data_IF_000630248631
#
_entry.id   IF_000630248631
#
_cell.length_a   1.000
_cell.length_b   1.000
_cell.length_c   1.000
_cell.angle_alpha   90.00
_cell.angle_beta   90.00
_cell.angle_gamma   90.00
#
_symmetry.space_group_name_H-M   'P 1'
#
loop_
_entity.id
_entity.type
_entity.pdbx_description
1 polymer ?
#
# COMPACT_ATOMS: atom_id res chain seq x y z
N UNK A 1 -9.88 9.48 -48.29
CA UNK A 1 -9.08 10.75 -48.74
C UNK A 1 -8.89 11.44 -46.97
N UNK A 2 -7.80 10.87 -46.40
CA UNK A 2 -6.81 11.78 -46.30
C UNK A 2 -6.97 13.57 -45.95
N UNK A 3 -6.78 13.69 -45.01
CA UNK A 3 -5.27 14.21 -44.56
C UNK A 3 -5.93 14.92 -42.62
N UNK A 4 -4.62 14.55 -41.96
CA UNK A 4 -2.84 14.70 -41.83
C UNK A 4 -2.36 14.14 -40.45
N UNK A 5 -2.30 13.29 -40.24
CA UNK A 5 -1.40 12.77 -39.29
C UNK A 5 -0.14 13.73 -39.14
N UNK A 6 -0.28 13.83 -37.70
CA UNK A 6 1.02 15.25 -37.11
C UNK A 6 0.81 15.74 -35.87
N UNK A 7 1.01 15.04 -34.74
CA UNK A 7 1.65 15.01 -33.61
C UNK A 7 2.31 13.87 -32.76
N UNK A 8 3.46 13.18 -33.24
CA UNK A 8 4.38 11.94 -32.30
C UNK A 8 5.24 13.17 -32.07
N UNK A 9 5.41 12.45 -30.67
CA UNK A 9 6.78 12.60 -30.25
C UNK A 9 7.38 13.75 -29.26
N UNK A 10 7.01 14.17 -28.28
CA UNK A 10 7.14 14.16 -27.38
C UNK A 10 6.69 13.73 -25.90
N UNK A 11 7.12 13.28 -24.73
CA UNK A 11 8.06 12.64 -23.81
C UNK A 11 7.92 11.79 -23.72
N UNK A 12 9.14 10.68 -24.20
CA UNK A 12 9.66 9.84 -22.97
C UNK A 12 10.41 10.41 -22.48
N UNK A 13 9.77 10.91 -21.56
CA UNK A 13 11.38 11.04 -20.43
C UNK A 13 11.77 10.08 -20.07
N UNK A 14 12.52 9.17 -19.97
CA UNK A 14 13.51 8.32 -19.80
C UNK A 14 14.44 9.27 -17.88
N UNK A 15 13.76 9.25 -17.65
CA UNK A 15 14.34 9.46 -16.38
C UNK A 15 14.61 8.07 -16.17
N UNK A 16 16.26 7.94 -16.09
CA UNK A 16 16.99 7.12 -15.71
C UNK A 16 16.93 7.00 -13.88
N UNK A 17 15.74 5.79 -14.16
CA UNK A 17 15.50 5.35 -12.57
C UNK A 17 17.29 5.28 -11.98
N UNK A 18 17.15 5.39 -10.62
CA UNK A 18 18.54 4.89 -9.78
C UNK A 18 18.95 3.78 -10.12
N UNK A 19 18.06 2.81 -10.37
CA UNK A 19 18.59 1.48 -10.71
C UNK A 19 18.94 1.36 -11.84
N UNK A 20 18.59 2.42 -12.95
CA UNK A 20 19.18 2.23 -14.16
C UNK A 20 20.83 2.89 -14.11
N UNK A 21 21.19 4.18 -13.06
CA UNK A 21 22.32 4.52 -13.32
C UNK A 21 23.37 3.64 -12.78
N UNK A 22 22.42 3.07 -11.63
CA UNK A 22 23.26 2.02 -10.38
C UNK A 22 23.63 0.73 -11.69
N UNK A 23 22.57 0.48 -12.82
CA UNK A 23 23.38 -0.87 -13.49
C UNK A 23 24.73 -0.33 -14.39
N UNK A 24 24.54 1.38 -14.78
CA UNK A 24 25.43 2.15 -16.14
C UNK A 24 26.74 1.83 -15.38
N UNK A 25 26.55 2.05 -13.88
CA UNK A 25 27.90 2.51 -13.02
C UNK A 25 28.60 0.50 -12.86
N UNK A 26 27.93 -0.47 -12.63
CA UNK A 26 28.09 -1.27 -12.65
C UNK A 26 28.64 -2.12 -13.57
N UNK A 27 28.60 -1.48 -14.74
CA UNK A 27 28.80 -2.25 -16.07
C UNK A 27 30.04 -1.59 -16.51
N UNK A 28 30.05 -0.25 -15.70
CA UNK A 28 31.29 0.64 -16.26
C UNK A 28 32.50 -0.11 -15.13
N UNK A 29 32.41 -0.21 -14.09
CA UNK A 29 33.45 -0.51 -13.01
C UNK A 29 33.95 -2.46 -13.68
N UNK A 30 32.65 -3.22 -14.54
CA UNK A 30 33.01 -4.37 -14.16
C UNK A 30 33.81 -4.49 -15.77
N UNK A 31 33.86 -3.58 -16.36
CA UNK A 31 34.70 -3.23 -17.70
C UNK A 31 35.87 -2.85 -17.45
N UNK A 32 36.37 -2.27 -16.32
CA UNK A 32 37.50 -1.35 -15.74
C UNK A 32 37.92 -2.73 -15.35
N UNK A 33 37.28 -3.46 -14.50
CA UNK A 33 38.23 -4.75 -14.15
C UNK A 33 38.59 -5.62 -14.58
N UNK A 34 37.57 -6.05 -15.92
CA UNK A 34 38.61 -6.96 -17.39
C UNK A 34 39.55 -6.32 -17.18
N UNK A 35 39.80 -4.75 -17.95
CA UNK A 35 40.75 -4.41 -18.54
C UNK A 35 42.19 -4.90 -17.60
N UNK A 36 41.90 -4.29 -16.29
CA UNK A 36 43.27 -4.44 -15.47
C UNK A 36 43.46 -6.08 -15.46
N UNK A 37 42.43 -6.64 -15.38
CA UNK A 37 43.04 -8.32 -15.01
C UNK A 37 43.67 -8.91 -16.16
N UNK A 38 43.19 -8.63 -17.57
CA UNK A 38 43.93 -8.92 -18.38
C UNK A 38 45.34 -7.84 -18.36
N UNK A 39 45.91 -6.62 -18.47
CA UNK A 39 46.91 -6.48 -18.23
C UNK A 39 47.90 -7.04 -17.14
N UNK A 40 47.21 -7.63 -15.61
CA UNK A 40 47.63 -8.11 -15.10
C UNK A 40 48.61 -9.83 -14.99
N UNK A 41 47.36 -10.46 -16.07
CA UNK A 41 47.41 -11.67 -16.34
C UNK A 41 48.76 -11.27 -17.35
N UNK A 42 48.70 -10.49 -18.23
CA UNK A 42 49.94 -10.65 -19.57
C UNK A 42 50.61 -10.22 -18.59
N UNK A 43 51.04 -9.44 -17.38
CA UNK A 43 52.29 -9.13 -16.99
C UNK A 43 52.82 -10.44 -16.04
N UNK A 44 51.98 -11.51 -15.57
CA UNK A 44 52.00 -12.29 -14.70
C UNK A 44 52.98 -13.55 -16.31
N UNK A 45 52.49 -13.50 -17.29
CA UNK A 45 52.81 -14.26 -18.71
C UNK A 45 54.54 -13.74 -18.78
N UNK A 46 54.43 -12.48 -18.59
CA UNK A 46 56.28 -11.61 -19.08
C UNK A 46 57.38 -12.49 -17.87
N UNK A 47 57.07 -12.95 -16.74
CA UNK A 47 57.65 -13.06 -15.43
C UNK A 47 57.81 -14.82 -15.26
N UNK A 48 57.27 -15.64 -16.12
CA UNK A 48 57.44 -17.23 -16.43
C UNK A 48 58.78 -17.68 -17.64
N UNK A 49 59.83 -17.32 -17.23
CA UNK A 49 61.20 -17.72 -17.40
C UNK A 49 61.16 -19.41 -17.69
N UNK A 50 61.13 -19.90 -18.56
CA UNK A 50 61.25 -21.44 -18.32
C UNK A 50 63.43 -21.22 -18.45
N UNK A 51 63.31 -22.27 -17.60
CA UNK A 51 64.26 -22.83 -17.06
C UNK A 51 64.77 -23.81 -18.01
N UNK A 52 65.27 -23.63 -18.93
CA UNK A 52 65.84 -25.25 -19.98
C UNK A 52 67.69 -25.41 -19.98
N UNK A 53 67.56 -27.18 -19.33
CA UNK A 53 68.93 -27.16 -19.67
C UNK A 53 69.09 -27.80 -20.65
N UNK A 54 70.29 -27.71 -21.07
CA UNK A 54 71.45 -27.75 -22.40
C UNK A 54 70.71 -28.94 -23.02
N UNK A 55 70.95 -28.64 -24.48
CA UNK A 55 71.83 -29.54 -25.84
C UNK A 55 71.81 -28.62 -27.21
N UNK A 56 73.20 -28.73 -27.64
CA UNK A 56 73.41 -28.57 -28.51
C UNK A 56 72.67 -28.65 -29.92
N UNK A 57 72.76 -27.95 -31.07
CA UNK A 57 72.94 -28.10 -32.41
C UNK A 57 71.69 -27.94 -33.80
N UNK A 58 71.27 -26.85 -34.26
CA UNK A 58 71.45 -27.13 -36.08
C UNK A 58 69.82 -26.50 -35.98
N UNK A 59 69.83 -25.28 -36.66
CA UNK A 59 69.86 -24.28 -37.45
C UNK A 59 68.42 -24.62 -38.29
N UNK A 60 67.06 -24.50 -38.22
CA UNK A 60 66.43 -24.02 -38.76
C UNK A 60 65.49 -23.09 -38.84
N UNK A 61 66.17 -21.78 -39.97
CA UNK A 61 65.32 -20.03 -39.63
C UNK A 61 63.84 -20.21 -40.01
N UNK A 62 62.88 -19.34 -39.67
CA UNK A 62 61.62 -19.35 -39.93
C UNK A 62 61.67 -18.10 -39.67
N UNK A 63 61.17 -16.82 -40.37
CA UNK A 63 60.84 -15.24 -40.29
C UNK A 63 59.77 -15.44 -39.16
N UNK A 64 59.99 -14.70 -38.25
CA UNK A 64 59.19 -13.76 -36.84
C UNK A 64 59.27 -12.43 -37.98
N UNK A 65 57.60 -12.47 -38.42
CA UNK A 65 57.18 -11.02 -38.29
C UNK A 65 57.05 -10.14 -36.93
N UNK A 66 57.88 -9.15 -37.32
CA UNK A 66 58.10 -8.13 -36.01
C UNK A 66 57.03 -7.31 -36.08
N UNK A 67 55.68 -7.76 -34.97
CA UNK A 67 54.20 -7.35 -35.42
C UNK A 67 54.33 -6.29 -33.48
N UNK A 68 54.06 -4.66 -33.99
CA UNK A 68 53.31 -4.50 -33.81
C UNK A 68 53.13 -4.24 -31.93
N UNK A 69 54.24 -3.49 -31.15
CA UNK A 69 53.64 -3.63 -29.81
C UNK A 69 53.82 -2.28 -29.37
N UNK A 70 53.70 -1.23 -30.49
CA UNK A 70 53.68 0.14 -30.14
C UNK A 70 52.67 0.83 -30.13
N UNK A 71 51.54 0.12 -30.64
CA UNK A 71 50.04 0.55 -31.00
C UNK A 71 49.18 0.25 -29.31
N UNK A 72 49.20 -0.79 -28.71
CA UNK A 72 48.45 -1.18 -27.77
C UNK A 72 48.41 0.06 -26.47
N UNK A 73 50.10 0.39 -26.82
CA UNK A 73 50.20 1.49 -25.40
C UNK A 73 49.48 2.83 -25.44
N UNK A 74 49.08 3.16 -26.78
CA UNK A 74 48.98 4.00 -27.36
C UNK A 74 47.21 4.56 -27.12
N UNK A 75 46.43 3.30 -27.02
CA UNK A 75 45.17 2.77 -27.37
C UNK A 75 44.61 3.06 -25.24
N UNK A 76 45.56 2.96 -24.58
CA UNK A 76 45.26 2.21 -22.96
C UNK A 76 45.83 3.61 -22.34
N UNK A 77 46.50 4.76 -22.31
CA UNK A 77 46.97 6.23 -22.46
C UNK A 77 45.43 6.87 -22.85
N UNK A 78 45.59 6.67 -23.89
CA UNK A 78 44.30 7.72 -24.83
C UNK A 78 42.83 7.28 -23.91
N UNK A 79 42.45 6.06 -23.53
CA UNK A 79 41.24 5.96 -23.03
C UNK A 79 41.89 6.06 -21.24
N UNK A 80 42.62 6.11 -20.94
CA UNK A 80 42.59 6.20 -19.29
C UNK A 80 42.42 8.29 -19.52
N UNK A 81 43.21 8.66 -20.48
CA UNK A 81 42.94 10.32 -20.72
C UNK A 81 41.69 10.40 -20.98
N UNK A 82 40.65 9.77 -21.78
CA UNK A 82 39.52 10.37 -21.86
C UNK A 82 38.37 9.56 -20.70
N UNK A 83 38.79 8.88 -19.48
CA UNK A 83 37.87 8.57 -18.19
C UNK A 83 38.06 9.66 -17.61
N UNK A 84 39.74 10.26 -17.52
CA UNK A 84 40.36 11.21 -16.35
C UNK A 84 39.05 12.42 -17.02
N UNK A 85 39.11 12.85 -18.31
CA UNK A 85 38.16 13.72 -18.93
C UNK A 85 36.60 13.92 -18.35
N UNK A 86 36.00 12.70 -18.41
CA UNK A 86 34.68 12.36 -18.58
C UNK A 86 34.69 12.52 -16.92
N UNK A 87 35.35 12.24 -15.52
CA UNK A 87 34.93 11.93 -14.32
C UNK A 87 35.22 13.37 -13.62
N UNK A 88 36.39 14.46 -14.31
CA UNK A 88 36.27 15.82 -14.20
C UNK A 88 35.26 16.70 -14.60
N UNK A 89 34.56 16.40 -15.85
CA UNK A 89 33.53 17.04 -16.52
C UNK A 89 32.38 16.42 -15.33
N UNK A 90 32.25 15.71 -15.27
CA UNK A 90 30.96 15.06 -13.96
C UNK A 90 31.23 15.75 -12.52
N UNK A 91 32.40 15.85 -12.24
CA UNK A 91 32.47 16.32 -11.20
C UNK A 91 32.43 18.05 -11.17
N UNK A 92 32.70 18.62 -12.28
CA UNK A 92 32.51 19.56 -12.47
C UNK A 92 31.19 20.54 -13.16
N UNK A 93 30.71 19.64 -13.18
CA UNK A 93 28.95 19.75 -13.57
C UNK A 93 28.67 20.53 -12.76
N UNK A 94 27.95 21.95 -12.46
CA UNK A 94 27.28 22.87 -11.78
C UNK A 94 26.22 22.24 -10.57
N UNK A 95 26.29 21.55 -9.72
CA UNK A 95 25.43 21.02 -8.54
C UNK A 95 24.53 22.27 -8.42
N UNK A 96 24.43 22.96 -8.97
CA UNK A 96 23.07 24.28 -9.15
C UNK A 96 22.16 24.36 -10.18
N UNK A 97 21.72 23.16 -10.59
CA UNK A 97 20.40 23.12 -11.30
C UNK A 97 19.15 23.87 -10.36
N UNK A 98 19.32 24.84 -10.52
CA UNK A 98 18.29 25.78 -9.85
C UNK A 98 16.90 25.61 -11.04
N UNK A 99 16.27 24.73 -10.51
CA UNK A 99 14.63 24.57 -11.30
C UNK A 99 13.96 25.99 -10.69
N UNK A 100 13.96 26.43 -11.73
CA UNK A 100 12.52 27.51 -12.32
C UNK A 100 11.74 26.72 -11.39
N UNK A 101 11.27 27.13 -10.66
CA UNK A 101 10.36 26.73 -9.40
C UNK A 101 9.05 27.27 -9.99
N UNK A 102 8.50 26.69 -11.28
CA UNK A 102 7.24 26.83 -11.41
C UNK A 102 6.54 26.85 -10.25
N UNK A 103 5.35 27.60 -10.05
CA UNK A 103 4.84 27.43 -8.80
C UNK A 103 4.05 26.30 -8.80
N UNK A 104 4.61 24.94 -8.28
CA UNK A 104 3.56 23.39 -8.19
C UNK A 104 2.53 23.72 -8.30
N UNK A 105 1.62 23.86 -9.23
CA UNK A 105 -0.30 23.59 -8.92
C UNK A 105 0.11 22.98 -7.47
N UNK A 106 -0.62 23.62 -6.78
CA UNK A 106 -1.20 22.78 -5.58
C UNK A 106 -1.92 21.92 -6.04
N UNK A 107 -1.35 20.17 -4.98
CA UNK A 107 -2.44 19.40 -5.88
C UNK A 107 -3.35 19.25 -4.72
N UNK A 108 -4.23 19.61 -5.84
CA UNK A 108 -5.55 19.62 -5.28
C UNK A 108 -5.80 18.33 -5.27
N UNK A 109 -5.34 17.96 -4.09
CA UNK A 109 -5.68 16.37 -3.46
C UNK A 109 -7.12 15.86 -3.96
N UNK A 110 -7.08 15.60 -4.65
CA UNK A 110 -8.69 14.71 -5.26
C UNK A 110 -8.84 14.10 -3.75
N UNK A 111 -10.03 13.99 -3.55
CA UNK A 111 -10.40 13.81 -2.80
C UNK A 111 -10.71 11.95 -3.09
N UNK A 112 -10.18 10.91 -2.38
CA UNK A 112 -10.37 9.75 -2.45
C UNK A 112 -11.65 9.25 -2.71
N UNK A 113 -11.73 9.00 -4.20
CA UNK A 113 -12.76 8.72 -4.59
C UNK A 113 -13.93 7.51 -3.65
N UNK A 114 -14.91 8.18 -2.56
CA UNK A 114 -16.24 7.22 -2.07
C UNK A 114 -17.14 7.15 -2.64
N UNK A 115 -17.61 5.82 -2.22
CA UNK A 115 -19.02 5.67 -2.59
C UNK A 115 -20.18 6.25 -2.25
N UNK A 116 -20.96 7.02 -3.03
CA UNK A 116 -21.72 7.63 -2.49
C UNK A 116 -22.84 6.45 -1.49
N UNK A 117 -23.41 7.54 -0.46
CA UNK A 117 -24.39 6.81 0.67
C UNK A 117 -25.61 7.64 0.86
N UNK A 118 -26.66 7.79 0.79
CA UNK A 118 -27.42 8.09 1.62
C UNK A 118 -27.95 8.36 3.10
N UNK A 119 -26.94 7.88 4.21
CA UNK A 119 -26.83 7.84 5.32
C UNK A 119 -25.87 7.41 6.00
N UNK A 120 -25.23 8.06 6.54
CA UNK A 120 -24.54 7.42 7.74
C UNK A 120 -24.40 6.23 8.89
N UNK A 121 -23.77 5.32 8.54
CA UNK A 121 -23.94 4.13 9.19
C UNK A 121 -22.86 2.65 8.72
N UNK A 122 -23.27 1.48 9.16
CA UNK A 122 -22.62 0.23 8.10
C UNK A 122 -22.31 0.33 7.26
N UNK A 123 -21.12 0.34 6.17
CA UNK A 123 -20.77 -0.04 5.13
C UNK A 123 -20.70 1.45 4.38
N UNK A 124 -20.62 2.53 4.90
CA UNK A 124 -20.56 3.60 4.18
C UNK A 124 -18.83 3.76 4.35
N UNK A 125 -18.93 4.33 3.11
CA UNK A 125 -17.60 4.76 2.72
C UNK A 125 -17.12 6.18 3.34
N UNK A 126 -15.82 6.04 4.17
CA UNK A 126 -15.45 7.52 4.94
C UNK A 126 -13.89 7.98 4.26
N UNK A 127 -13.83 8.86 4.61
CA UNK A 127 -12.21 9.74 4.17
C UNK A 127 -11.83 10.16 6.21
N UNK A 128 -10.97 9.72 6.46
CA UNK A 128 -10.33 9.98 7.57
C UNK A 128 -9.10 11.24 7.13
N UNK A 129 -9.58 12.26 7.37
CA UNK A 129 -8.31 13.50 7.17
C UNK A 129 -7.29 13.44 8.66
N UNK A 130 -6.10 13.18 8.61
CA UNK A 130 -5.08 13.17 9.19
C UNK A 130 -4.85 14.64 10.34
N UNK A 131 -5.30 14.75 11.44
CA UNK A 131 -5.32 16.32 12.15
C UNK A 131 -3.77 16.78 12.22
N UNK A 132 -3.12 15.65 12.25
CA UNK A 132 -1.26 16.05 11.57
C UNK A 132 -0.92 17.28 9.98
N UNK A 133 -2.25 16.82 9.39
CA UNK A 133 -1.71 17.42 7.66
C UNK A 133 -1.40 16.35 7.03
N UNK A 134 -1.04 15.40 7.69
CA UNK A 134 -0.28 14.26 6.88
C UNK A 134 -0.91 13.84 5.62
N UNK A 135 -2.43 14.00 5.43
CA UNK A 135 -2.86 13.89 4.16
C UNK A 135 -4.23 13.12 4.77
N UNK A 136 -4.49 11.43 4.51
CA UNK A 136 -5.68 10.84 4.93
C UNK A 136 -6.08 9.68 4.31
N UNK A 137 -6.65 8.79 4.86
CA UNK A 137 -6.90 7.54 4.39
C UNK A 137 -8.23 7.29 4.05
N UNK A 138 -8.95 6.55 3.18
CA UNK A 138 -9.91 6.07 2.78
C UNK A 138 -10.38 4.44 3.82
N UNK A 139 -11.55 4.60 4.29
CA UNK A 139 -12.01 3.26 5.20
C UNK A 139 -13.33 3.08 5.45
N UNK A 140 -14.03 2.13 5.55
CA UNK A 140 -15.17 2.05 5.96
C UNK A 140 -16.09 2.27 7.02
N UNK A 141 -16.94 2.79 6.99
CA UNK A 141 -17.81 2.85 8.65
C UNK A 141 -18.07 1.07 9.32
N UNK A 142 -18.21 1.26 10.34
CA UNK A 142 -18.69 -0.08 10.99
C UNK A 142 -19.64 -0.21 11.48
N UNK A 143 -20.29 0.35 12.52
CA UNK A 143 -21.73 -0.03 13.71
C UNK A 143 -21.50 1.66 14.09
N UNK A 144 -23.52 2.16 13.75
CA UNK A 144 -23.68 2.73 14.63
C UNK A 144 -23.92 2.57 16.07
N UNK A 145 -23.41 3.56 17.19
CA UNK A 145 -23.75 3.04 18.46
C UNK A 145 -23.76 4.93 18.83
N UNK A 146 -24.42 4.94 19.90
CA UNK A 146 -24.81 5.62 21.47
C UNK A 146 -23.67 5.68 22.05
N UNK A 147 -23.11 7.16 22.84
CA UNK A 147 -22.39 6.64 23.99
C UNK A 147 -22.71 7.29 25.22
N UNK A 148 -22.69 6.51 26.29
CA UNK A 148 -23.10 6.73 27.25
C UNK A 148 -23.65 8.41 27.81
N UNK A 149 -23.45 9.43 26.70
CA UNK A 149 -24.19 10.78 26.69
C UNK A 149 -24.98 11.28 25.75
N UNK A 150 -25.42 9.87 25.51
CA UNK A 150 -26.65 9.86 24.38
C UNK A 150 -25.60 10.43 22.77
N UNK A 151 -24.97 10.60 23.08
CA UNK A 151 -23.99 11.03 20.97
C UNK A 151 -24.06 10.16 20.44
N UNK A 152 -24.41 10.21 18.99
CA UNK A 152 -24.38 9.12 18.00
C UNK A 152 -22.28 9.04 17.50
N UNK A 153 -22.46 7.80 17.38
CA UNK A 153 -21.04 7.53 17.01
C UNK A 153 -20.93 6.60 15.69
N UNK A 154 -20.03 6.44 15.26
CA UNK A 154 -19.66 4.94 14.37
C UNK A 154 -18.14 4.16 14.92
N UNK A 155 -18.58 3.24 15.20
CA UNK A 155 -17.51 2.13 15.23
C UNK A 155 -16.60 1.95 13.95
N UNK A 156 -15.30 1.96 13.76
CA UNK A 156 -14.52 1.57 12.65
C UNK A 156 -12.76 1.47 12.98
N UNK A 157 -12.15 0.54 12.26
CA UNK A 157 -10.76 0.12 12.77
C UNK A 157 -9.98 1.36 12.83
N UNK A 158 -9.09 0.73 14.21
CA UNK A 158 -8.44 2.35 14.72
C UNK A 158 -7.10 2.48 13.67
N UNK A 159 -6.37 2.03 13.26
CA UNK A 159 -5.59 2.03 12.17
C UNK A 159 -5.83 2.79 10.99
N UNK A 160 -7.41 3.21 10.98
CA UNK A 160 -7.73 3.91 10.27
C UNK A 160 -7.91 5.82 10.51
N UNK A 161 -6.94 5.85 11.77
CA UNK A 161 -6.71 6.79 12.51
C UNK A 161 -5.56 6.85 12.56
N UNK A 162 -4.52 8.05 12.80
CA UNK A 162 -3.31 8.21 13.50
C UNK A 162 -3.70 7.87 15.21
N UNK A 163 -2.42 7.15 15.61
CA UNK A 163 -2.93 7.19 17.55
C UNK A 163 -3.05 8.51 18.00
N UNK A 164 -3.76 8.62 19.30
CA UNK A 164 -3.83 9.64 19.76
C UNK A 164 -4.47 11.04 19.26
N UNK A 165 -5.14 11.08 17.50
CA UNK A 165 -5.27 12.07 17.68
C UNK A 165 -6.50 12.66 17.19
N UNK A 166 -7.24 13.59 16.58
CA UNK A 166 -8.61 14.03 17.04
C UNK A 166 -8.81 14.45 15.35
N UNK A 167 -8.58 12.96 14.74
CA UNK A 167 -8.98 13.49 12.77
C UNK A 167 -10.09 13.26 11.96
N UNK A 168 -10.19 14.25 11.27
CA UNK A 168 -12.09 14.38 11.12
C UNK A 168 -11.92 13.65 10.16
N UNK A 169 -13.47 13.21 9.95
CA UNK A 169 -14.22 12.37 9.20
C UNK A 169 -14.84 12.84 8.21
N UNK A 170 -14.93 12.66 6.96
CA UNK A 170 -15.98 13.11 5.96
C UNK A 170 -16.48 11.89 4.97
N UNK A 171 -17.76 11.80 4.73
CA UNK A 171 -18.38 10.89 3.74
C UNK A 171 -18.72 11.71 2.61
N UNK A 172 -19.10 11.01 1.65
CA UNK A 172 -20.05 10.93 0.14
C UNK A 172 -21.79 10.85 0.86
N UNK A 173 -21.88 11.91 0.86
CA UNK A 173 -23.71 11.81 1.11
C UNK A 173 -24.05 12.53 -0.55
N UNK A 174 -24.86 11.44 -0.80
CA UNK A 174 -25.92 11.58 -1.77
C UNK A 174 -24.77 11.47 -2.60
N UNK A 175 -23.65 11.35 -2.88
CA UNK A 175 -23.15 12.04 -4.35
C UNK A 175 -22.48 12.83 -4.87
N UNK A 176 -22.61 14.07 -3.71
CA UNK A 176 -22.25 15.71 -3.71
C UNK A 176 -21.49 16.00 -2.90
N UNK A 177 -20.35 16.79 -4.28
CA UNK A 177 -19.03 17.60 -3.55
C UNK A 177 -19.57 19.01 -2.75
N UNK A 178 -18.61 19.51 -2.10
CA UNK A 178 -17.41 18.65 -1.15
C UNK A 178 -18.29 17.54 -0.53
N UNK A 179 -17.54 16.01 0.24
CA UNK A 179 -17.52 15.78 0.87
C UNK A 179 -18.55 16.46 2.32
N UNK A 180 -19.62 15.53 3.08
CA UNK A 180 -20.19 15.90 3.91
C UNK A 180 -19.10 15.64 5.15
N UNK A 181 -18.87 16.61 6.43
CA UNK A 181 -18.68 16.42 7.59
C UNK A 181 -19.40 15.31 8.22
N UNK A 182 -18.71 14.32 8.77
CA UNK A 182 -19.21 13.22 9.43
C UNK A 182 -19.05 13.48 11.30
N UNK A 183 -17.96 13.96 11.57
CA UNK A 183 -17.64 13.94 12.72
C UNK A 183 -16.25 13.62 13.00
N UNK A 184 -15.35 13.45 14.30
CA UNK A 184 -14.33 13.47 14.59
C UNK A 184 -13.83 11.69 15.18
N UNK A 185 -13.00 11.38 15.57
CA UNK A 185 -12.11 10.22 16.07
C UNK A 185 -12.66 11.07 17.61
N UNK A 186 -12.80 9.78 18.14
CA UNK A 186 -12.74 10.53 19.86
C UNK A 186 -11.95 9.34 21.02
N UNK A 187 -11.76 8.34 19.86
CA UNK A 187 -10.82 7.11 20.44
C UNK A 187 -10.65 6.60 19.35
N UNK A 188 -9.10 5.79 19.49
CA UNK A 188 -8.08 4.76 18.72
C UNK A 188 -7.33 4.03 19.36
N UNK A 189 -7.57 2.67 19.31
CA UNK A 189 -6.39 1.84 19.45
C UNK A 189 -6.59 0.62 18.37
N UNK A 190 -5.09 0.96 18.25
CA UNK A 190 -4.18 0.35 17.04
C UNK A 190 -2.93 -0.04 17.28
N UNK A 191 -2.99 -1.28 17.76
CA UNK A 191 -2.07 -2.11 18.78
C UNK A 191 -1.05 -2.52 17.93
N UNK A 192 -1.29 -2.89 16.78
CA UNK A 192 -0.48 -3.54 15.33
C UNK A 192 -1.58 -4.56 14.51
N UNK A 193 -0.70 -5.98 14.29
CA UNK A 193 -1.01 -6.58 12.78
C UNK A 193 -1.71 -8.11 13.46
N UNK A 194 -0.59 -8.36 14.49
CA UNK A 194 -0.30 -9.77 14.68
C UNK A 194 -1.45 -9.75 16.13
N UNK A 195 -1.83 -11.50 16.37
CA UNK A 195 -1.93 -12.36 17.23
C UNK A 195 -3.96 -11.02 17.70
N UNK A 196 -4.09 -11.31 19.11
CA UNK A 196 -4.81 -10.61 20.12
C UNK A 196 -4.55 -8.72 19.64
N UNK A 197 -3.42 -8.25 19.41
CA UNK A 197 -3.46 -7.15 18.86
C UNK A 197 -4.59 -5.99 18.89
N UNK A 198 -5.02 -4.97 19.30
CA UNK A 198 -6.62 -4.67 19.03
C UNK A 198 -6.48 -3.15 18.08
N UNK A 199 -7.44 -3.29 17.56
CA UNK A 199 -7.61 -2.50 16.28
C UNK A 199 -8.90 -1.77 16.07
N UNK A 200 -9.71 -0.74 16.91
CA UNK A 200 -10.72 -0.12 16.78
C UNK A 200 -10.53 1.40 17.34
N UNK A 201 -11.80 2.00 16.75
CA UNK A 201 -12.17 3.56 16.20
C UNK A 201 -12.88 3.94 16.85
N UNK A 202 -13.53 4.70 17.79
CA UNK A 202 -14.90 5.53 17.76
C UNK A 202 -14.38 6.94 17.24
N UNK A 203 -15.69 7.10 16.11
CA UNK A 203 -16.00 8.72 15.62
C UNK A 203 -17.13 8.47 15.94
N UNK A 204 -17.28 10.33 16.73
CA UNK A 204 -18.48 10.97 17.41
C UNK A 204 -18.85 11.45 15.96
N UNK A 205 -20.18 11.51 15.90
CA UNK A 205 -21.12 12.68 14.71
C UNK A 205 -20.65 13.80 15.12
N UNK A 206 -20.97 14.51 14.35
CA UNK A 206 -21.08 16.09 14.40
C UNK A 206 -22.52 16.86 14.00
N UNK A 207 -23.68 16.04 15.21
CA UNK A 207 -24.36 16.84 15.30
C UNK A 207 -25.53 15.98 14.65
N UNK A 208 -26.79 16.29 14.13
CA UNK A 208 -27.69 15.77 13.42
C UNK A 208 -28.36 15.50 11.80
N UNK A 209 -26.73 16.75 11.15
CA UNK A 209 -26.71 17.29 9.78
C UNK A 209 -26.62 15.96 8.98
N UNK A 210 -26.52 14.66 9.14
CA UNK A 210 -26.32 13.84 8.09
C UNK A 210 -27.27 12.72 8.84
N UNK A 211 -27.89 11.90 7.58
CA UNK A 211 -28.76 11.17 8.24
C UNK A 211 -28.20 9.78 8.51
N UNK A 212 -28.58 9.05 9.42
CA UNK A 212 -28.15 7.64 10.36
C UNK A 212 -29.00 6.71 9.64
N UNK A 213 -28.37 5.48 9.32
CA UNK A 213 -29.06 4.42 9.11
C UNK A 213 -27.99 3.28 9.99
N UNK A 214 -28.90 2.31 11.02
CA UNK A 214 -28.22 1.16 11.40
C UNK A 214 -28.40 -0.45 10.39
N UNK A 215 -28.66 0.11 9.45
CA UNK A 215 -29.05 -1.09 8.17
C UNK A 215 -27.65 -1.06 7.36
N UNK A 216 -26.86 -2.50 7.02
CA UNK A 216 -25.40 -2.12 6.68
C UNK A 216 -25.95 -1.95 4.86
N UNK A 217 -25.18 -0.93 4.40
CA UNK A 217 -25.34 -0.19 3.29
C UNK A 217 -26.45 0.61 3.10
N UNK A 218 -27.47 0.78 3.91
CA UNK A 218 -28.93 1.10 4.56
C UNK A 218 -29.79 0.22 4.00
N UNK A 219 -29.51 -1.01 3.54
CA UNK A 219 -30.57 -2.04 3.11
C UNK A 219 -31.10 -2.92 3.90
N UNK A 220 -29.99 -3.47 4.97
CA UNK A 220 -29.99 -4.96 5.53
C UNK A 220 -29.65 -4.48 7.04
N UNK A 221 -31.18 -5.04 8.11
CA UNK A 221 -31.17 -3.91 9.20
C UNK A 221 -30.54 -4.94 10.09
N UNK A 222 -29.35 -4.62 11.17
CA UNK A 222 -28.88 -4.76 12.64
C UNK A 222 -29.93 -4.73 13.58
N UNK A 223 -30.54 -6.47 13.96
CA UNK A 223 -31.00 -6.55 15.20
C UNK A 223 -30.61 -6.85 16.12
N UNK A 224 -29.50 -6.86 16.27
CA UNK A 224 -28.64 -7.39 17.30
C UNK A 224 -27.01 -7.20 17.83
N UNK A 225 -26.21 -7.63 18.58
CA UNK A 225 -25.03 -7.69 18.23
C UNK A 225 -24.15 -9.15 19.21
N UNK A 226 -23.51 -10.04 18.41
CA UNK A 226 -23.29 -11.25 18.92
C UNK A 226 -21.23 -11.24 19.17
N UNK A 227 -21.54 -12.27 20.10
CA UNK A 227 -19.80 -12.94 20.24
C UNK A 227 -19.74 -14.35 20.09
N UNK A 228 -20.89 -15.10 19.90
CA UNK A 228 -21.25 -16.51 20.06
C UNK A 228 -21.41 -16.77 18.52
N UNK A 229 -20.30 -17.59 18.29
CA UNK A 229 -19.71 -17.87 17.03
C UNK A 229 -19.01 -19.22 17.19
N UNK A 230 -18.96 -20.11 15.53
CA UNK A 230 -18.82 -21.53 15.68
C UNK A 230 -18.37 -21.64 14.59
N UNK A 231 -16.94 -22.24 14.41
CA UNK A 231 -16.27 -23.02 13.37
C UNK A 231 -17.41 -23.49 11.79
N UNK A 232 -16.99 -22.72 10.84
CA UNK A 232 -17.51 -23.15 9.87
C UNK A 232 -18.85 -22.18 9.72
N UNK A 233 -19.76 -21.48 10.32
CA UNK A 233 -20.40 -20.96 10.44
C UNK A 233 -20.23 -19.46 9.44
N UNK A 234 -21.29 -19.26 8.85
CA UNK A 234 -20.57 -18.19 7.79
C UNK A 234 -21.04 -16.25 8.15
N UNK A 235 -20.27 -15.67 7.99
CA UNK A 235 -20.38 -14.15 8.47
C UNK A 235 -20.11 -13.91 6.88
N UNK A 236 -20.61 -12.65 6.99
CA UNK A 236 -20.82 -11.63 5.61
C UNK A 236 -20.17 -10.59 6.27
N UNK A 237 -19.26 -9.75 5.04
CA UNK A 237 -18.65 -8.07 5.25
C UNK A 237 -18.73 -7.49 4.08
N UNK A 238 -18.56 -6.25 4.39
CA UNK A 238 -19.31 -5.42 3.51
C UNK A 238 -18.33 -3.58 3.25
N UNK A 239 -17.83 -3.68 2.11
CA UNK A 239 -16.64 -2.56 2.07
C UNK A 239 -16.67 -1.43 0.99
N UNK A 240 -16.41 -0.28 1.23
CA UNK A 240 -16.74 0.37 0.19
C UNK A 240 -15.41 0.09 -0.95
N UNK A 241 -14.52 -0.43 -0.63
CA UNK A 241 -13.93 -0.69 -2.17
C UNK A 241 -14.63 -2.19 -2.78
N UNK A 242 -14.62 -3.03 -1.83
CA UNK A 242 -15.30 -4.22 -2.39
C UNK A 242 -16.74 -4.24 -3.09
N UNK A 243 -17.66 -2.83 -2.73
CA UNK A 243 -19.28 -2.59 -2.94
C UNK A 243 -19.77 -3.86 -2.72
N UNK A 244 -19.82 -4.81 -2.81
CA UNK A 244 -21.07 -5.72 -2.11
C UNK A 244 -20.82 -6.66 -1.20
N UNK A 245 -21.51 -7.68 -0.61
CA UNK A 245 -21.36 -8.30 0.49
C UNK A 245 -20.66 -8.98 0.13
N UNK A 246 -19.69 -9.44 0.71
CA UNK A 246 -18.34 -11.12 0.87
C UNK A 246 -18.70 -11.82 1.90
N UNK A 247 -19.18 -13.12 1.75
CA UNK A 247 -19.43 -14.21 3.04
C UNK A 247 -18.66 -15.34 2.75
N UNK A 248 -18.68 -16.01 3.83
CA UNK A 248 -17.78 -17.09 4.06
C UNK A 248 -17.94 -17.90 5.51
N UNK A 249 -17.27 -19.03 5.93
CA UNK A 249 -17.22 -19.65 6.81
C UNK A 249 -15.66 -19.25 7.63
N UNK A 250 -16.45 -18.95 9.39
CA UNK A 250 -15.67 -18.87 9.99
C UNK A 250 -14.41 -19.74 10.20
N UNK A 251 -13.34 -19.72 10.38
CA UNK A 251 -12.04 -20.46 10.69
C UNK A 251 -11.44 -20.43 11.83
N UNK A 252 -11.62 -19.52 12.72
CA UNK A 252 -10.97 -19.19 13.98
C UNK A 252 -11.82 -18.44 14.63
N UNK A 253 -11.83 -18.71 16.04
CA UNK A 253 -12.49 -17.42 16.58
C UNK A 253 -11.89 -17.16 18.12
N UNK A 254 -11.39 -16.28 18.49
CA UNK A 254 -10.44 -15.62 19.75
C UNK A 254 -11.53 -14.94 20.84
N UNK A 255 -10.67 -14.52 21.60
CA UNK A 255 -11.33 -13.89 22.79
C UNK A 255 -11.70 -12.15 22.02
N UNK A 256 -10.90 -12.11 21.28
CA UNK A 256 -11.24 -10.60 21.32
C UNK A 256 -11.63 -10.77 19.17
N UNK A 257 -11.21 -11.50 18.33
CA UNK A 257 -11.35 -11.76 17.16
C UNK A 257 -12.27 -12.71 16.61
N UNK A 258 -12.34 -12.94 15.02
CA UNK A 258 -12.61 -14.10 14.64
C UNK A 258 -12.19 -13.96 13.19
N UNK A 259 -11.63 -14.75 12.45
CA UNK A 259 -11.59 -14.95 11.23
C UNK A 259 -12.03 -15.91 9.98
N UNK A 260 -12.22 -15.35 9.34
CA UNK A 260 -13.46 -15.69 7.86
C UNK A 260 -12.87 -16.03 6.74
N UNK A 261 -13.31 -17.09 5.66
CA UNK A 261 -13.06 -16.98 4.08
C UNK A 261 -13.98 -15.74 3.60
N UNK A 262 -13.32 -15.00 3.56
CA UNK A 262 -14.09 -13.57 2.76
C UNK A 262 -12.81 -12.94 2.04
N UNK A 263 -13.39 -12.86 1.18
CA UNK A 263 -12.37 -11.54 0.69
C UNK A 263 -12.35 -9.70 1.10
N UNK A 264 -11.47 -9.06 0.77
CA UNK A 264 -11.06 -7.90 0.94
C UNK A 264 -9.90 -7.19 0.65
N UNK A 265 -10.48 -5.86 0.65
CA UNK A 265 -9.69 -5.06 -0.46
C UNK A 265 -8.91 -3.71 0.76
N UNK A 266 -8.24 -2.99 0.64
CA UNK A 266 -8.09 -1.90 0.87
C UNK A 266 -8.94 -1.10 0.85
N UNK A 267 -9.48 -0.29 2.28
CA UNK A 267 -10.56 1.02 1.97
C UNK A 267 -11.91 0.17 2.76
N UNK A 268 -11.59 -1.47 2.68
CA UNK A 268 -12.90 -1.87 3.41
C UNK A 268 -12.39 -2.12 4.61
N UNK A 269 -11.66 -1.46 5.33
CA UNK A 269 -10.67 -1.53 6.49
C UNK A 269 -11.93 -0.78 7.58
N UNK A 270 -12.53 -1.14 8.59
CA UNK A 270 -13.53 -0.59 9.52
C UNK A 270 -15.34 -1.28 9.27
N UNK A 271 -15.25 -1.34 8.04
CA UNK A 271 -16.58 -1.88 7.33
C UNK A 271 -17.14 -3.43 8.06
N UNK A 272 -18.49 -3.44 8.38
CA UNK A 272 -18.81 -3.86 9.32
C UNK A 272 -19.03 -5.74 8.94
N UNK A 273 -18.92 -6.48 9.31
CA UNK A 273 -19.00 -8.11 9.86
C UNK A 273 -19.81 -8.63 10.41
N UNK A 274 -21.26 -9.05 10.34
CA UNK A 274 -22.51 -9.83 10.49
C UNK A 274 -22.73 -10.89 10.24
N UNK A 275 -23.54 -11.53 10.85
CA UNK A 275 -23.94 -12.71 10.72
C UNK A 275 -25.83 -12.33 10.55
N UNK A 276 -25.79 -12.94 9.11
CA UNK A 276 -27.58 -13.21 8.88
C UNK A 276 -27.99 -13.99 9.69
N UNK A 277 -29.44 -13.62 9.80
CA UNK A 277 -30.37 -14.28 9.99
C UNK A 277 -31.46 -15.27 10.04
N UNK A 278 -32.24 -16.25 9.93
CA UNK A 278 -33.23 -16.69 9.40
C UNK A 278 -34.30 -15.56 9.35
N UNK A 279 -34.60 -14.73 9.58
CA UNK A 279 -35.47 -13.87 9.23
C UNK A 279 -35.23 -12.79 8.67
N UNK A 280 -33.63 -12.74 7.91
CA UNK A 280 -33.35 -11.54 7.00
C UNK A 280 -33.04 -10.67 7.48
N UNK A 281 -32.58 -10.36 8.57
CA UNK A 281 -31.64 -9.27 9.43
C UNK A 281 -30.36 -9.79 9.41
N UNK A 282 -29.82 -8.94 10.38
CA UNK A 282 -28.61 -9.35 10.82
C UNK A 282 -27.98 -8.94 12.19
N UNK A 283 -27.28 -9.45 12.86
CA UNK A 283 -26.56 -9.25 13.92
C UNK A 283 -24.85 -8.94 13.29
N UNK A 284 -24.80 -7.79 14.80
CA UNK A 284 -23.18 -7.23 14.57
C UNK A 284 -22.46 -8.26 14.91
N UNK A 285 -21.25 -8.49 14.49
CA UNK A 285 -20.28 -9.33 15.11
C UNK A 285 -18.83 -8.22 14.87
N UNK A 286 -18.31 -7.82 14.23
CA UNK A 286 -17.35 -6.88 14.10
C UNK A 286 -16.77 -6.25 13.23
N UNK A 287 -16.01 -5.26 12.67
CA UNK A 287 -15.47 -5.08 12.25
C UNK A 287 -14.45 -5.22 11.44
N UNK A 288 -14.17 -5.46 9.92
CA UNK A 288 -12.93 -6.01 9.07
C UNK A 288 -11.33 -5.26 9.72
N UNK A 289 -10.72 -5.33 9.89
CA UNK A 289 -9.22 -5.18 10.31
C UNK A 289 -8.35 -5.21 9.82
N UNK A 290 -8.20 -6.54 9.51
CA UNK A 290 -7.28 -7.07 7.95
C UNK A 290 -7.67 -7.54 7.16
N UNK A 291 -7.18 -8.44 5.77
CA UNK A 291 -7.44 -9.36 4.91
C UNK A 291 -5.73 -10.00 4.88
N UNK A 292 -5.89 -11.54 4.21
CA UNK A 292 -4.02 -11.61 3.79
C UNK A 292 -4.76 -12.59 2.66
N UNK A 293 -3.54 -12.93 1.89
CA UNK A 293 -3.53 -13.72 0.81
C UNK A 293 -2.09 -14.67 1.17
N UNK A 294 -2.43 -16.22 1.43
CA UNK A 294 -1.56 -16.84 1.98
C UNK A 294 -0.66 -17.40 0.96
N UNK A 295 -0.87 -17.24 -0.34
CA UNK A 295 0.01 -17.47 -1.86
C UNK A 295 1.31 -15.79 -1.41
N UNK A 296 0.68 -14.91 -1.02
CA UNK A 296 1.08 -13.78 -1.13
C UNK A 296 1.16 -12.88 0.06
N UNK A 297 1.46 -12.97 1.30
CA UNK A 297 1.17 -12.73 2.27
C UNK A 297 1.59 -10.61 2.23
N UNK A 298 2.80 -10.44 1.58
CA UNK A 298 3.29 -9.36 1.88
C UNK A 298 2.62 -8.61 0.71
N UNK A 299 1.20 -8.89 -0.03
CA UNK A 299 1.22 -8.25 -1.18
C UNK A 299 0.51 -6.71 -0.97
N UNK A 300 0.20 -6.36 0.32
CA UNK A 300 -0.78 -5.09 1.14
C UNK A 300 -1.59 -5.01 0.00
N UNK A 301 -2.18 -3.50 -0.02
CA UNK A 301 -3.21 -3.55 -1.26
C UNK A 301 -2.87 -3.72 -2.56
N UNK A 302 -1.72 -4.57 -3.04
CA UNK A 302 -1.73 -4.76 -4.30
C UNK A 302 -2.61 -6.15 -4.89
N UNK A 303 -2.84 -6.71 -3.89
CA UNK A 303 -3.48 -8.10 -3.99
C UNK A 303 -5.20 -8.47 -3.26
N UNK A 304 -6.27 -8.29 -4.07
CA UNK A 304 -7.43 -8.93 -3.22
C UNK A 304 -6.75 -9.98 -1.73
N UNK A 305 -7.68 -9.84 -1.15
CA UNK A 305 -7.06 -10.63 0.02
C UNK A 305 -8.21 -12.39 0.07
N UNK A 306 -7.83 -13.06 0.22
CA UNK A 306 -8.71 -14.31 0.58
C UNK A 306 -9.40 -14.61 1.64
N UNK A 307 -8.72 -14.30 2.86
CA UNK A 307 -9.29 -14.19 4.62
C UNK A 307 -9.44 -12.87 4.85
N UNK A 308 -10.35 -12.34 5.75
CA UNK A 308 -10.20 -11.41 6.36
C UNK A 308 -10.50 -11.63 7.86
N UNK A 309 -10.51 -10.79 8.83
CA UNK A 309 -10.31 -11.29 10.32
C UNK A 309 -10.85 -9.66 10.77
N UNK A 310 -12.01 -10.05 11.55
CA UNK A 310 -12.38 -8.53 12.21
C UNK A 310 -12.25 -8.72 14.03
N UNK A 311 -12.13 -7.70 14.53
CA UNK A 311 -12.24 -6.83 15.77
C UNK A 311 -13.58 -7.22 16.22
N UNK A 312 -13.97 -7.84 17.25
CA UNK A 312 -15.42 -8.62 17.87
C UNK A 312 -15.83 -6.70 18.36
N UNK A 313 -16.92 -6.67 17.88
CA UNK A 313 -17.75 -5.28 18.42
C UNK A 313 -17.63 -5.24 20.02
N UNK A 314 -18.99 -6.50 20.46
CA UNK A 314 -19.48 -6.41 21.97
C UNK A 314 -18.09 -6.35 23.18
N UNK A 315 -17.30 -6.34 22.70
CA UNK A 315 -16.06 -6.26 24.19
C UNK A 315 -16.01 -4.63 24.33
N UNK A 316 -15.94 -4.09 23.07
CA UNK A 316 -15.91 -2.52 22.99
C UNK A 316 -17.17 -1.87 23.07
N UNK A 317 -17.97 -2.47 22.87
CA UNK A 317 -19.07 -2.08 23.37
C UNK A 317 -19.39 -1.76 25.17
N UNK A 318 -19.02 -2.90 25.41
CA UNK A 318 -18.66 -2.89 26.88
C UNK A 318 -17.55 -2.35 27.60
N UNK A 319 -16.58 -2.32 27.05
CA UNK A 319 -15.44 -1.14 27.45
C UNK A 319 -15.24 0.02 27.37
N UNK A 320 -16.49 0.67 26.71
CA UNK A 320 -16.67 2.09 26.24
C UNK A 320 -17.62 2.01 26.30
N UNK A 321 -18.76 1.53 27.21
CA UNK A 321 -20.01 1.93 27.60
C UNK A 321 -21.09 2.63 26.27
N UNK A 322 -20.81 1.96 25.12
CA UNK A 322 -21.65 2.21 24.00
C UNK A 322 -22.89 1.24 24.11
N UNK A 323 -23.88 1.62 23.19
CA UNK A 323 -24.75 1.01 22.82
C UNK A 323 -24.66 0.80 21.08
N UNK A 324 -24.90 -0.07 20.86
CA UNK A 324 -25.34 -0.22 19.45
C UNK A 324 -27.02 0.06 19.25
N UNK A 325 -26.78 0.90 18.09
CA UNK A 325 -28.18 1.67 16.97
C UNK A 325 -28.83 0.23 16.42
N UNK A 326 -29.75 -0.25 16.83
CA UNK A 326 -30.31 -1.54 15.98
C UNK A 326 -31.77 -1.36 15.71
N UNK A 327 -32.22 -1.61 15.04
CA UNK A 327 -33.80 -1.55 14.09
C UNK A 327 -34.30 -2.28 15.31
N UNK A 328 -35.32 -2.21 15.62
CA UNK A 328 -36.67 -2.44 16.36
C UNK A 328 -37.22 -3.50 15.27
N UNK A 329 -37.26 -5.12 15.92
CA UNK A 329 -38.08 -6.21 14.93
C UNK A 329 -39.12 -5.29 15.14
N UNK A 330 -39.63 -5.56 13.79
CA UNK A 330 -41.36 -5.48 14.27
C UNK A 330 -42.12 -6.41 14.98
N UNK A 331 -42.71 -5.64 15.94
CA UNK A 331 -43.70 -6.93 16.85
C UNK A 331 -44.46 -8.08 15.92
N UNK A 332 -44.94 -8.93 16.35
CA UNK A 332 -45.64 -10.28 15.82
C UNK A 332 -47.19 -9.45 15.18
N UNK A 333 -46.88 -9.34 14.06
CA UNK A 333 -48.60 -8.95 13.68
C UNK A 333 -49.60 -9.95 13.53
#
# INVERSE_FOLDING_TARGET
MERVYAQQLATFGLQPSRAGLLVLLLGALASVGVAVLSFLLDRIRLYRVPTGGVVVASAVSYPHAARERTRASWLTIAAAFAAAVCMTAIWLAPKHIERVQEPAPIPELTPIALPASTAAGPGAGIYVEYADGSGGMGCTAGFLVRTSTGEAGLLTAGHCNRPHTPSKVVMNLGGILPYAKLGTFARTVSEGVHNEQHDIGLIVLDGDNVPRSSAVATTLPITGVTTDLSIGQELCKFGMSSGEAECGPVLDVTESKVSFLAGGQCGDSGGPVYLIQNDGTATAVGIDIRGSNPATPNAGCLAPAKFSVAELVQPWLNKWQLTAAIAQRPGPR
#
